data_IF_623772138366
#
_entry.id   IF_623772138366
#
_cell.length_a   1.000
_cell.length_b   1.000
_cell.length_c   1.000
_cell.angle_alpha   90.00
_cell.angle_beta   90.00
_cell.angle_gamma   90.00
#
_symmetry.space_group_name_H-M   'P 1'
#
loop_
_entity.id
_entity.type
_entity.pdbx_description
1 polymer ?
#
# COMPACT_ATOMS: atom_id res chain seq x y z
N UNK A 1 -33.53 17.36 -50.74
CA UNK A 1 -31.84 16.39 -50.57
C UNK A 1 -31.56 17.51 -50.17
N UNK A 2 -30.94 18.29 -49.89
CA UNK A 2 -29.73 18.61 -49.93
C UNK A 2 -29.91 18.69 -47.92
N UNK A 3 -31.14 19.13 -47.13
CA UNK A 3 -31.25 18.64 -46.03
C UNK A 3 -30.65 17.11 -45.49
N UNK A 4 -30.77 16.03 -45.91
CA UNK A 4 -30.35 14.84 -46.27
C UNK A 4 -29.37 14.51 -46.15
N UNK A 5 -28.52 15.15 -47.13
CA UNK A 5 -26.77 15.21 -47.02
C UNK A 5 -26.20 15.83 -45.52
N UNK A 6 -26.90 16.58 -45.25
CA UNK A 6 -26.85 17.85 -43.65
C UNK A 6 -26.60 16.66 -42.81
N UNK A 7 -28.31 15.88 -42.41
CA UNK A 7 -28.26 15.13 -41.52
C UNK A 7 -27.39 13.50 -41.46
N UNK A 8 -26.54 13.19 -42.62
CA UNK A 8 -26.12 11.72 -42.66
C UNK A 8 -24.35 12.35 -42.24
N UNK A 9 -24.38 13.80 -42.80
CA UNK A 9 -23.06 14.77 -42.14
C UNK A 9 -22.54 14.32 -40.75
N UNK A 10 -24.12 15.35 -39.93
CA UNK A 10 -24.16 15.40 -38.92
C UNK A 10 -24.30 13.93 -37.74
N UNK A 11 -24.80 13.11 -38.42
CA UNK A 11 -25.00 11.15 -37.83
C UNK A 11 -23.46 10.37 -37.57
N UNK A 12 -22.55 11.05 -38.92
CA UNK A 12 -21.11 10.77 -38.72
C UNK A 12 -20.06 11.15 -37.53
N UNK A 13 -20.84 12.40 -37.33
CA UNK A 13 -19.99 13.51 -36.41
C UNK A 13 -19.96 12.60 -35.17
N UNK A 14 -21.07 12.23 -34.56
CA UNK A 14 -21.36 11.88 -33.79
C UNK A 14 -20.49 9.91 -33.39
N UNK A 15 -20.07 9.80 -34.35
CA UNK A 15 -19.46 8.20 -33.56
C UNK A 15 -18.16 8.66 -32.92
N UNK A 16 -17.67 9.33 -32.60
CA UNK A 16 -15.97 9.72 -32.35
C UNK A 16 -15.83 9.40 -30.83
N UNK A 17 -16.86 9.26 -30.18
CA UNK A 17 -16.90 9.36 -28.55
C UNK A 17 -16.66 7.65 -27.77
N UNK A 18 -16.98 6.72 -28.58
CA UNK A 18 -17.08 5.54 -28.07
C UNK A 18 -15.81 4.34 -27.72
N UNK A 19 -14.81 5.41 -28.26
CA UNK A 19 -13.70 4.14 -27.78
C UNK A 19 -12.56 4.22 -26.84
N UNK A 20 -13.35 3.26 -25.31
CA UNK A 20 -12.66 3.29 -24.36
C UNK A 20 -11.20 2.44 -24.58
N UNK A 21 -10.54 2.55 -24.36
CA UNK A 21 -9.17 1.68 -24.28
C UNK A 21 -9.52 0.65 -23.54
N UNK A 22 -9.87 -0.75 -23.54
CA UNK A 22 -10.42 -1.55 -22.63
C UNK A 22 -9.07 -1.72 -21.46
N UNK A 23 -10.00 -0.81 -20.29
CA UNK A 23 -8.86 -0.95 -18.86
C UNK A 23 -8.01 -1.91 -18.28
N UNK A 24 -7.20 -2.30 -18.78
CA UNK A 24 -6.02 -3.18 -18.48
C UNK A 24 -5.97 -3.78 -17.34
N UNK A 25 -7.41 -3.72 -16.51
CA UNK A 25 -7.60 -4.80 -15.24
C UNK A 25 -7.63 -5.84 -15.35
N UNK A 26 -6.42 -6.81 -15.10
CA UNK A 26 -7.36 -7.85 -15.04
C UNK A 26 -8.11 -8.48 -14.50
N UNK A 27 -9.42 -9.46 -15.28
CA UNK A 27 -11.00 -9.58 -15.60
C UNK A 27 -11.47 -10.36 -13.28
N UNK A 28 -10.11 -10.77 -12.69
CA UNK A 28 -9.97 -11.18 -11.50
C UNK A 28 -10.57 -10.13 -10.42
N UNK A 29 -10.96 -10.36 -9.74
CA UNK A 29 -11.88 -9.41 -8.48
C UNK A 29 -10.83 -9.63 -7.56
N UNK A 30 -10.38 -8.92 -6.88
CA UNK A 30 -9.19 -8.51 -6.33
C UNK A 30 -9.17 -9.89 -4.75
N UNK A 31 -8.19 -10.58 -4.64
CA UNK A 31 -8.62 -11.12 -3.61
C UNK A 31 -7.12 -10.82 -2.55
N UNK A 32 -7.00 -11.33 -1.55
CA UNK A 32 -5.33 -11.30 -0.52
C UNK A 32 -4.52 -12.45 -1.16
N UNK A 33 -3.47 -11.84 -1.01
CA UNK A 33 -2.39 -12.26 -1.21
C UNK A 33 -2.22 -13.95 -0.92
N UNK A 34 -1.83 -14.73 -2.17
CA UNK A 34 -2.21 -16.25 -1.30
C UNK A 34 -0.51 -16.78 -1.00
N UNK A 35 -1.14 -17.27 0.33
CA UNK A 35 0.01 -17.69 1.67
C UNK A 35 0.54 -19.30 1.04
N UNK A 36 1.93 -18.87 1.48
CA UNK A 36 2.59 -20.65 1.68
C UNK A 36 2.64 -21.08 2.41
N UNK A 37 3.65 -22.21 1.91
CA UNK A 37 3.35 -22.92 3.22
C UNK A 37 3.93 -22.60 4.72
N UNK A 38 5.17 -21.86 4.13
CA UNK A 38 5.72 -21.13 4.91
C UNK A 38 5.12 -20.28 6.19
N UNK A 39 4.47 -19.60 5.52
CA UNK A 39 3.04 -18.74 6.46
C UNK A 39 2.38 -19.59 7.22
N UNK A 40 1.73 -20.89 7.18
CA UNK A 40 0.90 -21.74 7.90
C UNK A 40 2.03 -22.03 9.37
N UNK A 41 3.44 -22.54 8.75
CA UNK A 41 4.30 -22.68 10.01
C UNK A 41 4.63 -21.78 10.57
N UNK A 42 4.51 -20.15 10.00
CA UNK A 42 4.90 -19.29 11.14
C UNK A 42 3.66 -19.28 12.05
N UNK A 43 2.42 -19.07 11.32
CA UNK A 43 0.71 -19.74 12.48
C UNK A 43 1.12 -20.44 13.44
N UNK A 44 1.52 -21.47 13.11
CA UNK A 44 1.45 -22.57 14.21
C UNK A 44 3.25 -22.58 15.18
N UNK A 45 4.13 -21.67 15.33
CA UNK A 45 4.43 -21.47 16.17
C UNK A 45 3.98 -21.44 17.63
N UNK A 46 5.13 -21.94 18.46
CA UNK A 46 4.38 -22.07 19.94
C UNK A 46 4.31 -20.75 20.31
N UNK A 47 3.23 -20.37 21.12
CA UNK A 47 3.24 -18.78 21.65
C UNK A 47 4.03 -17.95 22.65
N UNK A 48 4.63 -17.58 22.68
CA UNK A 48 5.71 -16.74 23.15
C UNK A 48 5.34 -16.73 25.04
N UNK A 49 6.15 -16.65 25.62
CA UNK A 49 6.23 -16.41 27.35
C UNK A 49 5.41 -14.60 27.85
N UNK A 50 5.66 -14.06 26.41
CA UNK A 50 5.67 -12.74 26.93
C UNK A 50 5.67 -12.30 25.03
N UNK A 51 4.95 -11.17 24.45
CA UNK A 51 5.48 -10.35 22.86
C UNK A 51 6.79 -10.25 23.70
N UNK A 52 7.72 -10.03 22.18
CA UNK A 52 9.07 -9.37 22.28
C UNK A 52 8.86 -7.65 21.74
N UNK A 53 9.19 -6.75 22.36
CA UNK A 53 8.85 -5.26 21.33
C UNK A 53 10.39 -5.34 20.39
N UNK A 54 10.03 -5.25 19.23
CA UNK A 54 10.86 -5.13 17.91
C UNK A 54 10.88 -3.85 17.25
N UNK A 55 11.67 -3.65 16.60
CA UNK A 55 11.63 -2.08 15.35
C UNK A 55 12.24 -2.79 14.06
N UNK A 56 11.51 -2.12 13.15
CA UNK A 56 12.13 -2.25 12.04
C UNK A 56 12.38 -1.09 11.20
N UNK A 57 13.84 -1.01 10.72
CA UNK A 57 14.12 0.36 10.41
C UNK A 57 14.32 0.34 8.78
N UNK A 58 14.41 -0.96 8.38
CA UNK A 58 14.72 -0.64 6.95
C UNK A 58 14.91 -2.10 6.09
N UNK A 59 14.55 -2.66 5.48
CA UNK A 59 15.24 -3.73 5.04
C UNK A 59 15.65 -3.86 3.49
N UNK A 60 16.66 -2.86 2.87
CA UNK A 60 17.07 -2.81 1.50
C UNK A 60 17.75 -4.22 1.25
N UNK A 61 17.54 -4.28 0.16
CA UNK A 61 17.91 -5.16 -1.64
C UNK A 61 19.44 -4.76 -1.52
N UNK A 62 20.52 -5.39 -1.22
CA UNK A 62 21.53 -5.33 -1.25
C UNK A 62 22.02 -6.21 -2.55
N UNK A 63 21.31 -7.22 -2.84
CA UNK A 63 21.72 -8.18 -4.01
C UNK A 63 22.32 -7.32 -5.06
N UNK A 64 21.57 -5.81 -5.64
CA UNK A 64 22.27 -5.55 -7.05
C UNK A 64 21.82 -5.73 -8.14
N UNK A 65 20.85 -6.58 -7.84
CA UNK A 65 20.16 -7.51 -9.32
C UNK A 65 18.91 -6.63 -10.10
N UNK A 66 19.44 -6.89 -11.26
CA UNK A 66 18.17 -6.21 -12.38
C UNK A 66 17.44 -7.33 -13.21
N UNK A 67 16.33 -6.77 -13.69
CA UNK A 67 15.78 -7.86 -14.55
C UNK A 67 16.49 -7.83 -15.55
N UNK A 68 16.71 -8.93 -16.42
CA UNK A 68 17.49 -9.25 -18.06
C UNK A 68 16.23 -8.60 -19.19
N UNK A 69 16.96 -7.97 -19.78
CA UNK A 69 15.98 -7.82 -21.31
C UNK A 69 15.36 -8.85 -21.54
N UNK A 70 13.75 -8.70 -21.93
CA UNK A 70 13.61 -7.22 -22.70
C UNK A 70 12.73 -6.75 -21.30
N UNK A 71 13.11 -6.81 -20.48
CA UNK A 71 12.76 -5.97 -18.62
C UNK A 71 13.50 -4.62 -18.93
N UNK A 72 12.56 -3.97 -18.38
CA UNK A 72 13.36 -2.35 -18.15
C UNK A 72 14.71 -2.12 -17.46
N UNK A 73 15.83 -1.88 -17.69
CA UNK A 73 16.92 -1.30 -16.77
C UNK A 73 16.62 -1.04 -15.82
N UNK A 74 15.65 -0.70 -15.29
CA UNK A 74 15.40 0.24 -13.77
C UNK A 74 14.39 -0.71 -13.20
N UNK A 75 13.87 -2.06 -13.26
CA UNK A 75 13.45 -3.01 -13.02
C UNK A 75 14.26 -3.91 -11.95
N UNK A 76 14.55 -3.86 -10.93
CA UNK A 76 15.02 -4.68 -10.00
C UNK A 76 14.50 -6.16 -10.06
N UNK A 77 15.46 -6.73 -9.82
CA UNK A 77 14.95 -8.69 -9.63
C UNK A 77 14.62 -8.80 -8.41
N UNK A 78 15.07 -8.18 -7.39
CA UNK A 78 14.40 -8.49 -5.82
C UNK A 78 13.18 -7.60 -5.42
N UNK A 79 12.36 -7.46 -4.60
CA UNK A 79 11.35 -6.22 -4.09
C UNK A 79 11.75 -5.79 -3.50
N UNK A 80 11.33 -4.15 -3.54
CA UNK A 80 11.87 -3.16 -2.92
C UNK A 80 10.71 -3.14 -1.40
N UNK A 81 9.58 -3.60 -1.56
CA UNK A 81 8.78 -3.84 -0.27
C UNK A 81 9.24 -4.96 0.88
N UNK A 82 10.15 -5.52 0.77
CA UNK A 82 10.97 -6.75 1.42
C UNK A 82 10.78 -6.22 3.44
N UNK A 83 10.39 -4.74 3.79
CA UNK A 83 10.30 -4.13 4.85
C UNK A 83 9.15 -4.37 5.33
N UNK A 84 7.91 -3.80 4.37
CA UNK A 84 6.78 -4.44 4.82
C UNK A 84 6.17 -5.42 5.08
N UNK A 85 6.63 -6.63 4.41
CA UNK A 85 6.14 -8.26 4.18
C UNK A 85 7.33 -8.26 5.36
N UNK A 86 8.63 -8.22 6.15
CA UNK A 86 8.61 -8.48 7.41
C UNK A 86 8.32 -8.04 8.40
N UNK A 87 7.31 -6.86 8.26
CA UNK A 87 6.92 -6.40 9.48
C UNK A 87 5.37 -7.22 9.21
N UNK A 88 4.69 -7.27 7.98
CA UNK A 88 3.51 -8.41 7.95
C UNK A 88 3.85 -10.08 8.63
N UNK A 89 4.93 -10.72 8.41
CA UNK A 89 5.18 -11.76 9.30
C UNK A 89 5.35 -11.87 10.92
N UNK A 90 6.20 -10.86 11.36
CA UNK A 90 6.41 -10.08 12.52
C UNK A 90 5.13 -10.27 13.56
N UNK A 91 3.92 -9.24 12.48
CA UNK A 91 2.86 -9.22 13.46
C UNK A 91 2.28 -10.68 13.44
N UNK A 92 1.82 -11.05 12.10
CA UNK A 92 1.10 -12.51 12.10
C UNK A 92 1.73 -13.92 12.81
N UNK A 93 2.69 -13.44 13.55
CA UNK A 93 3.33 -14.66 14.02
C UNK A 93 2.77 -14.75 15.58
N UNK A 94 2.55 -13.43 16.16
CA UNK A 94 1.97 -13.19 17.96
C UNK A 94 3.26 -12.97 18.32
N UNK A 95 4.53 -13.52 17.81
CA UNK A 95 5.94 -12.87 19.18
C UNK A 95 6.00 -11.91 19.46
N UNK A 96 5.48 -10.62 18.63
CA UNK A 96 6.38 -9.63 18.40
C UNK A 96 5.12 -8.02 18.66
N UNK A 97 5.51 -7.90 19.34
CA UNK A 97 5.04 -6.19 18.94
C UNK A 97 5.88 -5.52 18.00
N UNK A 98 5.27 -5.18 16.80
CA UNK A 98 6.28 -4.27 16.10
C UNK A 98 5.88 -2.61 15.97
N UNK A 99 7.45 -2.03 16.49
CA UNK A 99 7.46 -0.31 16.12
C UNK A 99 7.78 0.30 15.36
N UNK A 100 6.78 1.32 14.68
CA UNK A 100 7.39 1.78 13.29
C UNK A 100 8.39 2.54 12.95
N UNK A 101 9.20 2.55 12.24
CA UNK A 101 10.28 3.23 11.81
C UNK A 101 10.33 3.60 10.68
N UNK A 102 10.04 3.19 10.07
CA UNK A 102 9.75 3.57 8.02
C UNK A 102 9.25 5.09 8.21
N UNK A 103 7.86 5.37 8.66
CA UNK A 103 7.35 6.34 8.87
C UNK A 103 7.28 7.35 10.09
N UNK A 104 8.35 6.78 10.80
CA UNK A 104 8.52 7.50 12.04
C UNK A 104 8.43 9.26 12.37
N UNK A 105 8.77 9.96 11.08
CA UNK A 105 8.90 11.09 10.73
C UNK A 105 7.35 11.77 10.43
N UNK A 106 6.69 11.01 10.22
CA UNK A 106 5.02 10.94 9.58
C UNK A 106 4.12 10.92 10.79
N UNK A 107 4.47 9.76 12.12
CA UNK A 107 4.16 9.73 13.39
C UNK A 107 4.69 10.97 14.29
N UNK A 108 5.61 11.23 14.28
CA UNK A 108 6.05 12.26 14.88
C UNK A 108 5.37 13.67 14.62
N UNK A 109 5.08 14.08 13.33
CA UNK A 109 4.60 14.99 12.75
C UNK A 109 3.34 14.71 12.96
N UNK A 110 1.82 14.15 13.02
CA UNK A 110 0.85 13.81 13.64
C UNK A 110 0.92 13.76 15.05
N UNK A 111 1.83 13.71 15.66
CA UNK A 111 1.83 13.80 17.27
C UNK A 111 2.15 15.28 17.53
N UNK A 112 2.74 16.23 16.80
CA UNK A 112 3.01 17.50 16.63
C UNK A 112 1.30 17.92 16.38
N UNK A 113 0.82 17.93 15.10
CA UNK A 113 -0.55 18.41 14.80
C UNK A 113 -1.39 18.38 15.77
N UNK A 114 -1.65 17.08 16.64
CA UNK A 114 -2.10 16.60 17.44
C UNK A 114 -2.34 17.58 18.86
N UNK A 115 -0.98 17.50 19.36
CA UNK A 115 -0.46 18.83 20.38
C UNK A 115 -0.91 20.63 19.83
N UNK A 116 -0.48 20.83 18.86
CA UNK A 116 -1.01 22.20 18.86
C UNK A 116 -2.39 21.94 18.43
N UNK A 117 -3.48 21.22 18.24
CA UNK A 117 -5.18 21.07 18.01
C UNK A 117 -5.26 21.12 19.51
N UNK A 118 -4.98 20.36 20.34
CA UNK A 118 -5.59 20.54 21.77
C UNK A 118 -5.07 21.81 22.47
N UNK A 119 -4.67 22.81 21.99
CA UNK A 119 -4.38 23.61 22.85
C UNK A 119 -5.44 24.72 22.39
N UNK A 120 -6.08 24.35 21.21
CA UNK A 120 -7.02 25.16 20.98
C UNK A 120 -8.89 25.02 21.48
N UNK A 121 -9.70 26.10 21.44
CA UNK A 121 -10.51 25.76 22.27
C UNK A 121 -11.40 24.85 21.29
N UNK A 122 -11.20 24.22 20.03
CA UNK A 122 -12.80 23.78 19.42
C UNK A 122 -11.90 22.58 19.09
N UNK A 123 -11.42 21.00 20.02
CA UNK A 123 -10.93 20.20 19.64
C UNK A 123 -11.49 18.64 19.42
N UNK A 124 -11.29 18.59 18.45
CA UNK A 124 -12.17 17.49 17.45
C UNK A 124 -12.06 16.22 18.51
N UNK A 125 -13.47 15.40 18.86
CA UNK A 125 -13.82 14.06 19.53
C UNK A 125 -12.49 13.42 19.41
N UNK A 126 -11.93 12.80 18.57
CA UNK A 126 -11.00 11.96 18.30
C UNK A 126 -9.78 12.51 18.82
N UNK A 127 -9.28 13.49 19.23
CA UNK A 127 -7.96 14.02 19.86
C UNK A 127 -8.00 14.70 21.01
N UNK A 128 -9.65 14.18 22.37
CA UNK A 128 -9.17 14.92 23.38
C UNK A 128 -8.65 14.22 24.17
N UNK A 129 -8.24 12.74 24.23
CA UNK A 129 -7.72 11.97 24.95
C UNK A 129 -5.86 12.43 24.74
N UNK A 130 -5.05 12.95 26.26
CA UNK A 130 -3.82 12.89 25.85
C UNK A 130 -2.80 11.65 24.86
N UNK A 131 -1.85 11.80 24.37
CA UNK A 131 -1.28 10.63 23.52
C UNK A 131 -0.26 10.17 24.71
N UNK A 132 0.12 8.64 24.33
CA UNK A 132 0.68 7.58 25.36
C UNK A 132 1.75 8.41 25.36
N UNK A 133 2.73 8.81 26.60
CA UNK A 133 4.13 9.20 26.62
C UNK A 133 4.92 8.15 25.61
#
# INVERSE_FOLDING_TARGET
>A
MRSLFVAIGMMAVLQGCAVREPMSADQETPTLTPRTSTYQDLLELPRPRGPLVAAVYGFRDQTGQYKPSPASSFSTAVTQGAASMLVDAMQASGWFIVLEREGLQNVLTERKIIRASQAKPDVAPNIQSELPS
#
